data_IF_397771908876
#
_entry.id   IF_397771908876
#
_cell.length_a   1.000
_cell.length_b   1.000
_cell.length_c   1.000
_cell.angle_alpha   90.00
_cell.angle_beta   90.00
_cell.angle_gamma   90.00
#
_symmetry.space_group_name_H-M   'P 1'
#
loop_
_entity.id
_entity.type
_entity.pdbx_description
1 polymer ?
#
# COMPACT_ATOMS: atom_id res chain seq x y z
N UNK A 1 -7.15 19.20 5.73
CA UNK A 1 -8.22 19.76 6.41
C UNK A 1 -7.35 20.71 7.61
N UNK A 2 -6.51 20.57 7.98
CA UNK A 2 -5.80 21.47 8.83
C UNK A 2 -5.15 23.03 7.96
N UNK A 3 -4.80 22.36 6.63
CA UNK A 3 -4.24 23.47 5.85
C UNK A 3 -5.48 24.31 5.55
N UNK A 4 -6.28 24.24 5.29
CA UNK A 4 -7.43 25.06 5.10
C UNK A 4 -8.27 24.43 3.64
N UNK A 5 -8.20 22.99 3.48
CA UNK A 5 -9.22 22.89 2.41
C UNK A 5 -10.68 22.65 2.38
N UNK A 6 -11.53 23.09 1.24
CA UNK A 6 -12.81 23.19 1.27
C UNK A 6 -13.81 21.90 1.15
N UNK A 7 -13.00 20.99 0.59
CA UNK A 7 -13.81 19.77 0.61
C UNK A 7 -12.61 18.51 0.61
N UNK A 8 -13.44 17.41 0.90
CA UNK A 8 -12.14 16.15 1.00
C UNK A 8 -13.08 14.62 0.71
N UNK A 9 -12.56 13.79 -0.41
CA UNK A 9 -13.09 13.16 -1.05
C UNK A 9 -12.04 11.86 -0.50
N UNK A 10 -12.18 11.04 0.50
CA UNK A 10 -11.59 9.88 0.03
C UNK A 10 -12.40 8.30 -0.38
N UNK A 11 -11.23 8.40 -1.19
CA UNK A 11 -11.70 6.91 -2.59
C UNK A 11 -11.54 5.45 -1.92
N UNK A 12 -12.41 4.34 -1.59
CA UNK A 12 -11.67 3.16 -1.10
C UNK A 12 -11.90 2.45 -2.37
N UNK A 13 -11.65 1.35 -2.51
CA UNK A 13 -11.83 0.68 -3.83
C UNK A 13 -12.10 -0.77 -2.50
N UNK A 14 -12.15 -0.88 -1.56
CA UNK A 14 -12.58 -2.06 -0.52
C UNK A 14 -13.90 -1.97 -0.35
N UNK A 15 -14.96 -2.69 0.23
CA UNK A 15 -15.86 -2.60 0.29
C UNK A 15 -16.24 -2.02 2.44
N UNK A 16 -17.20 -1.36 2.59
CA UNK A 16 -17.23 -0.56 3.44
C UNK A 16 -16.95 -1.86 4.60
N UNK A 17 -16.03 -1.95 5.97
CA UNK A 17 -15.91 -2.50 7.12
C UNK A 17 -17.37 -3.16 7.58
N UNK A 18 -17.56 -4.29 8.55
CA UNK A 18 -18.82 -4.01 9.40
C UNK A 18 -18.35 -3.33 10.56
N UNK A 19 -19.51 -2.97 11.51
CA UNK A 19 -19.20 -2.31 12.29
C UNK A 19 -19.08 -3.37 13.69
N UNK A 20 -19.41 -4.31 13.62
CA UNK A 20 -19.03 -5.29 14.53
C UNK A 20 -18.17 -6.54 13.79
N UNK A 21 -17.28 -7.21 14.56
CA UNK A 21 -16.76 -8.33 13.88
C UNK A 21 -17.68 -9.65 13.46
N UNK A 22 -17.18 -9.64 12.37
CA UNK A 22 -17.66 -10.77 11.59
C UNK A 22 -17.15 -12.77 12.29
N UNK A 23 -18.50 -13.33 11.94
CA UNK A 23 -18.20 -14.70 12.24
C UNK A 23 -16.27 -15.68 11.68
N UNK A 24 -15.99 -14.89 10.63
CA UNK A 24 -15.16 -15.02 9.53
C UNK A 24 -13.78 -14.66 10.00
N UNK A 25 -13.98 -13.53 11.54
CA UNK A 25 -13.07 -12.69 12.19
C UNK A 25 -13.14 -12.78 13.45
N UNK A 26 -12.36 -14.20 14.16
CA UNK A 26 -12.60 -14.87 15.64
C UNK A 26 -11.93 -13.94 16.60
N UNK A 27 -11.68 -13.79 17.85
CA UNK A 27 -10.83 -13.60 18.64
C UNK A 27 -9.97 -15.03 18.45
N UNK A 28 -8.55 -14.73 18.50
CA UNK A 28 -7.34 -13.25 18.72
C UNK A 28 -7.00 -12.65 17.29
N UNK A 29 -8.18 -13.14 16.58
CA UNK A 29 -7.40 -11.76 14.64
C UNK A 29 -7.75 -10.87 15.76
N UNK A 30 -6.98 -9.75 14.58
CA UNK A 30 -7.24 -7.88 14.43
C UNK A 30 -8.54 -7.87 14.47
N UNK A 31 -9.61 -7.11 14.64
CA UNK A 31 -10.86 -7.12 14.63
C UNK A 31 -10.76 -6.53 13.35
N UNK A 32 -11.39 -7.03 12.03
CA UNK A 32 -11.85 -6.07 11.09
C UNK A 32 -12.44 -5.22 10.71
N UNK A 33 -13.01 -4.49 11.47
CA UNK A 33 -14.55 -3.72 11.93
C UNK A 33 -14.24 -2.06 11.12
N UNK A 34 -15.59 -1.49 11.20
CA UNK A 34 -15.26 -0.15 10.79
C UNK A 34 -14.95 0.88 11.99
N UNK A 35 -13.92 1.65 11.74
CA UNK A 35 -13.47 2.93 12.63
C UNK A 35 -13.12 4.09 11.81
N UNK A 36 -13.28 5.22 12.93
CA UNK A 36 -13.77 6.34 12.36
C UNK A 36 -12.26 6.78 12.99
N UNK A 37 -11.32 7.11 12.38
CA UNK A 37 -9.88 7.49 12.99
C UNK A 37 -10.12 9.04 12.84
N UNK A 38 -9.16 10.02 13.50
CA UNK A 38 -9.43 11.26 14.10
C UNK A 38 -8.95 11.95 13.49
N UNK A 39 -8.48 11.75 12.09
CA UNK A 39 -8.81 12.59 10.57
C UNK A 39 -10.11 12.45 9.96
N UNK A 40 -10.99 11.66 10.27
CA UNK A 40 -12.27 11.63 9.39
C UNK A 40 -13.06 12.05 10.49
N UNK A 41 -12.92 12.10 12.00
CA UNK A 41 -13.55 12.93 12.72
C UNK A 41 -13.73 14.31 12.70
N UNK A 42 -12.41 14.87 12.18
CA UNK A 42 -12.18 16.38 11.79
C UNK A 42 -12.92 16.29 10.36
N UNK A 43 -12.89 15.37 10.00
CA UNK A 43 -13.49 15.96 8.36
C UNK A 43 -15.26 15.85 8.63
N UNK A 44 -16.03 15.29 9.31
CA UNK A 44 -17.47 14.80 9.62
C UNK A 44 -17.63 16.38 10.46
N UNK A 45 -16.81 16.54 11.28
CA UNK A 45 -17.18 18.08 12.03
C UNK A 45 -17.01 19.37 11.45
N UNK A 46 -16.04 18.89 10.14
CA UNK A 46 -15.64 20.13 9.34
C UNK A 46 -16.93 20.26 8.56
N UNK A 47 -17.07 19.39 7.52
CA UNK A 47 -18.21 19.03 6.32
C UNK A 47 -19.61 18.67 6.93
N UNK A 48 -19.85 18.00 8.00
CA UNK A 48 -20.97 17.08 8.09
C UNK A 48 -21.26 16.03 7.64
N UNK A 49 -20.38 15.35 7.24
CA UNK A 49 -20.00 13.48 6.50
C UNK A 49 -19.10 12.88 6.65
N UNK A 50 -19.00 11.46 6.75
CA UNK A 50 -17.55 11.07 6.20
C UNK A 50 -17.23 11.22 5.06
N UNK A 51 -15.45 11.51 5.03
CA UNK A 51 -15.12 11.62 3.87
C UNK A 51 -15.19 10.25 2.87
N UNK A 52 -15.62 9.42 3.50
CA UNK A 52 -14.95 8.19 1.86
C UNK A 52 -16.12 7.57 1.55
N UNK A 53 -15.86 7.14 0.54
CA UNK A 53 -16.65 6.73 -0.35
C UNK A 53 -16.10 5.31 -0.69
N UNK A 54 -16.95 4.07 -0.81
CA UNK A 54 -16.39 3.24 -0.69
C UNK A 54 -16.97 2.31 -2.20
N UNK A 55 -16.34 0.96 -2.45
CA UNK A 55 -16.37 0.70 -3.81
C UNK A 55 -16.21 1.15 -5.24
N UNK A 56 -15.83 2.59 -4.70
CA UNK A 56 -15.18 2.52 -6.07
C UNK A 56 -13.53 2.97 -6.39
N UNK A 57 -13.69 3.49 -7.69
CA UNK A 57 -11.83 3.63 -8.13
C UNK A 57 -12.23 5.07 -8.93
N UNK A 58 -10.79 5.31 -9.41
CA UNK A 58 -10.22 6.42 -10.22
C UNK A 58 -10.36 6.18 -11.49
N UNK A 59 -11.82 6.36 -12.30
CA UNK A 59 -11.20 6.13 -13.90
C UNK A 59 -10.75 7.17 -14.63
N UNK A 60 -10.57 8.37 -14.36
CA UNK A 60 -9.73 9.31 -14.83
C UNK A 60 -9.36 10.42 -14.01
N UNK A 61 -8.35 11.35 -14.38
CA UNK A 61 -8.08 12.34 -13.74
C UNK A 61 -8.45 13.82 -15.10
N UNK A 62 -9.01 14.79 -15.17
CA UNK A 62 -9.07 15.64 -16.18
C UNK A 62 -8.41 17.00 -15.78
N UNK A 63 -7.89 17.28 -16.79
CA UNK A 63 -7.18 18.51 -16.52
C UNK A 63 -7.37 19.93 -17.36
N UNK A 64 -7.45 21.22 -17.15
CA UNK A 64 -7.88 22.33 -17.58
C UNK A 64 -6.81 22.36 -18.99
N UNK A 65 -7.03 23.52 -19.27
CA UNK A 65 -6.02 23.55 -21.28
C UNK A 65 -4.61 24.01 -20.91
N UNK A 66 -4.36 24.49 -19.46
CA UNK A 66 -3.20 24.25 -18.81
C UNK A 66 -2.57 22.95 -17.93
N UNK A 67 -3.01 22.03 -18.40
CA UNK A 67 -2.64 21.13 -17.45
C UNK A 67 -2.87 20.86 -16.39
N UNK A 68 -3.57 21.49 -15.34
CA UNK A 68 -3.71 21.64 -13.89
C UNK A 68 -5.20 20.49 -13.81
N UNK A 69 -4.61 20.55 -12.52
CA UNK A 69 -6.39 19.34 -12.46
C UNK A 69 -7.61 20.04 -11.98
N UNK A 70 -8.39 19.59 -13.17
CA UNK A 70 -9.67 20.22 -12.87
C UNK A 70 -10.76 19.44 -12.10
N UNK A 71 -10.68 17.81 -12.19
CA UNK A 71 -11.63 17.50 -11.89
C UNK A 71 -11.19 15.92 -12.00
N UNK A 72 -11.49 15.00 -11.14
CA UNK A 72 -11.43 13.11 -11.15
C UNK A 72 -12.90 13.18 -11.31
N UNK A 73 -12.55 11.77 -12.31
CA UNK A 73 -13.94 10.91 -12.27
C UNK A 73 -13.62 9.48 -11.97
N UNK A 74 -14.79 9.50 -11.11
CA UNK A 74 -15.18 8.48 -10.43
C UNK A 74 -15.85 6.89 -11.02
N UNK A 75 -15.97 5.71 -10.87
CA UNK A 75 -16.87 4.49 -11.05
C UNK A 75 -16.99 4.12 -9.93
N UNK A 76 -18.41 3.33 -9.52
CA UNK A 76 -18.03 2.21 -8.63
C UNK A 76 -17.75 0.88 -9.28
N UNK A 77 -17.22 -0.28 -8.89
CA UNK A 77 -17.28 -1.23 -8.66
C UNK A 77 -17.59 -2.25 -7.77
N UNK A 78 -17.50 -3.87 -8.56
CA UNK A 78 -17.70 -5.05 -7.92
C UNK A 78 -17.00 -5.88 -7.76
N UNK A 79 -16.62 -6.41 -6.61
CA UNK A 79 -15.21 -7.73 -6.69
C UNK A 79 -16.09 -8.94 -7.39
N UNK A 80 -15.35 -9.40 -8.59
CA UNK A 80 -15.80 -10.90 -9.21
C UNK A 80 -14.32 -11.39 -9.43
N UNK A 81 -14.54 -12.67 -8.54
CA UNK A 81 -13.52 -13.89 -9.12
C UNK A 81 -13.28 -14.35 -10.29
N UNK A 82 -12.15 -14.29 -10.64
CA UNK A 82 -11.79 -14.66 -12.20
C UNK A 82 -10.33 -15.81 -12.41
N UNK A 83 -10.49 -16.83 -12.68
CA UNK A 83 -9.76 -17.20 -12.50
C UNK A 83 -8.64 -17.54 -10.98
N UNK A 84 -10.02 -17.37 -9.89
CA UNK A 84 -9.52 -17.67 -8.92
C UNK A 84 -9.01 -16.74 -8.00
N UNK A 85 -8.95 -15.22 -8.88
CA UNK A 85 -8.41 -14.14 -8.39
C UNK A 85 -9.94 -13.20 -7.87
N UNK A 86 -9.59 -12.10 -7.14
CA UNK A 86 -10.46 -10.96 -6.62
C UNK A 86 -9.98 -9.70 -7.80
N UNK A 87 -11.36 -9.54 -8.81
CA UNK A 87 -10.73 -8.36 -9.97
C UNK A 87 -11.71 -7.42 -9.54
N UNK A 88 -11.37 -6.69 -9.43
CA UNK A 88 -12.72 -5.00 -9.24
C UNK A 88 -13.56 -5.55 -10.63
N UNK A 89 -14.77 -4.87 -11.24
CA UNK A 89 -15.28 -4.59 -12.33
C UNK A 89 -16.22 -3.12 -12.27
N UNK A 90 -15.95 -2.43 -12.82
CA UNK A 90 -16.61 -1.36 -13.05
C UNK A 90 -17.85 -1.45 -13.18
N UNK A 91 -18.73 -0.54 -12.83
CA UNK A 91 -20.46 -0.76 -13.12
C UNK A 91 -20.71 0.16 -14.02
N UNK A 92 -21.20 -0.10 -15.48
CA UNK A 92 -21.10 0.94 -16.15
C UNK A 92 -22.08 1.59 -16.11
N UNK A 93 -22.18 2.69 -16.12
CA UNK A 93 -23.30 4.00 -15.89
C UNK A 93 -22.80 4.74 -14.47
N UNK A 94 -22.30 4.43 -13.91
CA UNK A 94 -21.98 4.66 -12.52
C UNK A 94 -21.11 6.13 -12.21
N UNK A 95 -20.35 6.54 -13.17
CA UNK A 95 -19.34 7.55 -13.47
C UNK A 95 -20.22 8.62 -12.70
N UNK A 96 -19.18 9.52 -11.47
CA UNK A 96 -19.26 10.46 -11.04
C UNK A 96 -17.69 11.37 -11.09
N UNK A 97 -18.17 12.51 -11.65
CA UNK A 97 -17.29 14.35 -11.85
C UNK A 97 -17.34 14.74 -10.56
N UNK A 98 -16.33 14.48 -9.87
CA UNK A 98 -15.92 15.41 -8.74
C UNK A 98 -14.70 16.35 -9.01
N UNK A 99 -15.03 17.86 -8.68
CA UNK A 99 -14.21 18.92 -8.65
C UNK A 99 -13.20 18.88 -7.74
N UNK A 100 -11.82 18.78 -8.44
CA UNK A 100 -11.01 18.49 -7.65
C UNK A 100 -9.46 19.36 -8.01
N UNK A 101 -8.55 19.91 -7.11
CA UNK A 101 -7.58 20.37 -7.53
C UNK A 101 -6.26 19.99 -7.21
N UNK A 102 -6.58 18.96 -5.90
CA UNK A 102 -5.46 18.31 -5.83
C UNK A 102 -5.69 16.37 -5.00
N UNK A 103 -5.14 15.81 -6.24
CA UNK A 103 -5.15 14.11 -5.70
C UNK A 103 -3.80 13.98 -5.09
N UNK A 104 -4.05 12.56 -3.93
CA UNK A 104 -3.20 12.61 -3.14
C UNK A 104 -3.48 10.83 -3.05
N UNK A 105 -2.50 10.29 -3.65
CA UNK A 105 -2.49 8.98 -4.13
C UNK A 105 -1.59 7.86 -2.85
N UNK A 106 -3.03 7.39 -2.15
CA UNK A 106 -2.47 6.40 -0.94
C UNK A 106 -2.18 5.40 -1.04
N UNK A 107 -1.58 4.71 -2.49
CA UNK A 107 -2.11 3.02 -2.72
C UNK A 107 -1.20 2.02 -2.31
N UNK A 108 -0.37 2.26 -1.32
CA UNK A 108 0.68 1.90 -1.08
C UNK A 108 1.97 1.69 -2.02
N UNK A 109 2.59 0.81 -1.98
CA UNK A 109 3.62 1.39 -3.01
C UNK A 109 4.16 -0.39 -3.85
N UNK A 110 4.62 0.39 -5.18
CA UNK A 110 4.72 -0.31 -5.84
C UNK A 110 6.40 -1.69 -5.91
N UNK A 111 7.31 -1.03 -5.05
CA UNK A 111 8.97 -2.19 -4.77
C UNK A 111 9.38 -1.00 -4.38
N UNK A 112 10.68 -1.08 -4.25
CA UNK A 112 12.00 -0.55 -3.95
C UNK A 112 12.20 0.06 -5.34
N UNK A 113 13.13 1.70 -4.89
CA UNK A 113 13.51 2.16 -5.92
C UNK A 113 14.46 1.48 -7.16
N UNK A 114 14.31 1.33 -8.51
CA UNK A 114 14.67 0.76 -9.52
C UNK A 114 16.03 1.26 -9.38
N UNK A 115 16.62 2.66 -9.51
CA UNK A 115 17.98 2.99 -10.37
C UNK A 115 19.08 2.66 -9.14
N UNK A 116 18.78 2.21 -8.32
CA UNK A 116 19.82 1.96 -7.44
C UNK A 116 20.04 -0.02 -7.95
N UNK A 117 18.93 -0.78 -7.68
CA UNK A 117 19.15 -1.87 -8.22
C UNK A 117 19.18 -2.03 -9.24
N UNK A 118 19.37 -1.33 -10.43
CA UNK A 118 20.03 -1.31 -11.38
C UNK A 118 21.10 -1.12 -11.88
N UNK A 119 21.80 -0.15 -10.86
CA UNK A 119 23.12 0.33 -10.46
C UNK A 119 24.12 -0.95 -10.03
N UNK A 120 24.02 -1.95 -9.42
CA UNK A 120 23.76 -2.98 -8.46
C UNK A 120 23.76 -4.09 -9.01
N UNK A 121 23.12 -3.96 -10.01
CA UNK A 121 23.31 -5.66 -10.94
C UNK A 121 22.11 -6.41 -9.98
N UNK A 122 20.90 -6.15 -9.19
CA UNK A 122 20.55 -7.34 -8.10
C UNK A 122 19.18 -7.62 -9.31
N UNK A 123 19.16 -8.89 -8.89
CA UNK A 123 17.96 -9.72 -9.55
C UNK A 123 17.01 -9.28 -8.62
N UNK A 124 15.32 -9.19 -9.23
CA UNK A 124 14.06 -8.97 -8.51
C UNK A 124 13.55 -9.87 -8.60
N UNK A 125 12.79 -10.22 -8.02
CA UNK A 125 11.05 -11.28 -7.95
C UNK A 125 10.29 -10.98 -8.80
N UNK A 126 8.99 -11.16 -9.25
CA UNK A 126 7.90 -10.63 -9.88
C UNK A 126 7.37 -9.67 -9.19
N UNK A 127 7.49 -9.33 -8.22
CA UNK A 127 6.72 -7.73 -7.39
C UNK A 127 7.83 -7.27 -7.54
N UNK A 128 8.71 -6.74 -7.71
CA UNK A 128 10.37 -5.81 -8.20
C UNK A 128 11.09 -5.87 -6.74
N UNK A 129 10.74 -6.90 -5.80
CA UNK A 129 11.77 -7.04 -4.40
C UNK A 129 13.28 -7.32 -4.55
N UNK A 130 13.43 -7.17 -4.21
CA UNK A 130 15.15 -7.59 -4.26
C UNK A 130 15.20 -9.40 -3.72
N UNK A 131 15.86 -9.92 -4.61
CA UNK A 131 15.59 -11.53 -4.43
C UNK A 131 16.95 -11.75 -3.32
N UNK A 132 16.58 -12.35 -2.42
CA UNK A 132 17.42 -13.04 -1.51
C UNK A 132 16.58 -14.07 -0.53
N UNK A 133 17.02 -15.05 -0.25
CA UNK A 133 16.69 -16.04 0.49
C UNK A 133 16.41 -15.52 2.06
N UNK A 134 15.74 -16.02 2.54
CA UNK A 134 15.05 -15.74 3.99
C UNK A 134 15.93 -16.23 4.96
N UNK A 135 16.66 -16.15 5.78
CA UNK A 135 17.59 -16.60 6.47
C UNK A 135 18.99 -16.43 6.33
N UNK A 136 19.60 -16.28 4.79
CA UNK A 136 20.85 -15.88 4.19
C UNK A 136 20.69 -14.41 3.93
N UNK A 137 19.82 -13.53 3.32
CA UNK A 137 19.60 -12.86 2.85
C UNK A 137 20.74 -12.07 1.60
N UNK A 138 21.51 -13.07 1.28
CA UNK A 138 22.52 -12.61 0.25
C UNK A 138 21.75 -12.66 -1.20
N UNK A 139 22.12 -11.40 -1.82
CA UNK A 139 21.68 -11.45 -2.81
C UNK A 139 22.37 -11.92 -4.21
N UNK A 140 22.24 -12.09 -5.36
CA UNK A 140 22.44 -11.99 -6.78
C UNK A 140 24.08 -11.60 -6.96
N UNK A 141 24.39 -10.48 -5.78
CA UNK A 141 25.73 -10.04 -6.00
C UNK A 141 26.39 -10.30 -4.85
N UNK A 142 27.88 -10.39 -4.50
CA UNK A 142 28.34 -10.93 -4.02
C UNK A 142 28.88 -9.92 -3.27
N UNK A 143 28.93 -10.07 -1.56
CA UNK A 143 28.71 -8.70 -0.45
C UNK A 143 27.56 -8.15 -0.27
N UNK A 144 26.53 -7.98 -1.14
CA UNK A 144 25.29 -7.27 -1.27
C UNK A 144 23.99 -8.03 -0.70
N UNK A 145 24.01 -7.75 0.94
CA UNK A 145 22.80 -8.40 1.35
C UNK A 145 21.34 -7.49 1.50
N UNK A 146 20.10 -7.95 1.39
CA UNK A 146 18.78 -7.51 1.13
C UNK A 146 18.32 -8.07 1.97
N UNK A 147 16.78 -6.92 3.10
CA UNK A 147 16.52 -7.59 4.27
C UNK A 147 15.37 -6.65 4.22
N UNK A 148 14.04 -7.12 5.55
CA UNK A 148 13.08 -6.07 5.40
C UNK A 148 12.12 -6.06 4.20
N UNK A 149 11.76 -4.93 4.07
CA UNK A 149 10.69 -4.41 2.89
C UNK A 149 11.01 -4.19 1.23
N UNK A 150 12.55 -4.10 1.19
CA UNK A 150 13.26 -4.43 -0.35
C UNK A 150 13.19 -6.17 -0.74
N UNK A 151 13.29 -6.75 0.41
CA UNK A 151 13.32 -8.10 -0.14
C UNK A 151 11.70 -9.12 -0.17
N UNK A 152 11.25 -8.27 0.81
CA UNK A 152 9.63 -9.38 1.33
C UNK A 152 8.50 -8.78 0.62
N UNK A 153 8.40 -7.67 0.13
CA UNK A 153 7.41 -6.37 0.02
C UNK A 153 7.46 -5.86 1.75
N UNK A 154 6.94 -4.73 1.53
CA UNK A 154 6.12 -4.21 2.50
C UNK A 154 5.59 -4.81 3.56
N UNK A 155 5.75 -4.64 4.50
CA UNK A 155 4.99 -5.32 5.70
C UNK A 155 5.11 -4.76 6.94
N UNK A 156 5.37 -5.89 7.63
CA UNK A 156 5.26 -4.94 9.56
C UNK A 156 6.93 -5.01 9.70
N UNK A 157 6.93 -3.87 10.52
CA UNK A 157 8.60 -3.48 11.43
C UNK A 157 8.49 -4.80 12.11
N UNK A 158 7.94 -5.07 12.66
CA UNK A 158 8.57 -7.04 13.62
C UNK A 158 9.41 -7.50 12.43
N UNK A 159 8.85 -7.48 11.02
CA UNK A 159 9.51 -8.09 10.55
C UNK A 159 11.05 -7.44 9.50
N UNK A 160 11.10 -6.24 9.58
CA UNK A 160 12.07 -5.43 9.09
C UNK A 160 13.22 -5.19 10.35
N UNK A 161 12.79 -5.18 11.18
CA UNK A 161 13.66 -5.50 12.42
C UNK A 161 13.96 -7.35 12.46
N UNK A 162 13.47 -8.20 12.66
CA UNK A 162 14.10 -9.39 12.70
C UNK A 162 15.23 -9.97 11.53
N UNK A 163 14.85 -9.79 10.63
CA UNK A 163 15.16 -9.88 8.84
C UNK A 163 16.29 -9.06 8.63
N UNK A 164 16.50 -7.45 9.40
CA UNK A 164 17.85 -6.71 9.38
C UNK A 164 18.62 -7.55 10.72
N UNK A 165 18.32 -8.33 11.51
CA UNK A 165 19.04 -8.62 12.54
C UNK A 165 19.70 -9.57 12.10
N UNK A 166 18.84 -10.61 11.39
CA UNK A 166 19.43 -12.19 10.60
C UNK A 166 20.48 -11.30 9.33
N UNK A 167 20.29 -10.58 9.02
CA UNK A 167 21.17 -10.10 7.78
C UNK A 167 22.40 -9.61 8.27
N UNK A 168 22.72 -8.72 9.26
CA UNK A 168 23.60 -8.23 10.04
C UNK A 168 24.40 -9.51 10.58
N UNK A 169 23.96 -10.68 11.29
CA UNK A 169 24.54 -11.76 11.46
C UNK A 169 25.13 -13.05 9.80
N UNK A 170 24.43 -12.41 9.24
CA UNK A 170 25.16 -12.66 7.62
C UNK A 170 26.42 -12.09 7.40
N UNK A 171 25.90 -10.95 7.25
CA UNK A 171 27.29 -10.08 7.08
C UNK A 171 28.74 -10.12 7.93
N UNK A 172 28.39 -10.60 9.13
CA UNK A 172 29.33 -10.63 10.02
C UNK A 172 29.85 -12.21 9.41
N UNK A 173 29.40 -12.81 9.38
CA UNK A 173 29.74 -14.37 9.14
C UNK A 173 30.30 -14.37 7.33
N UNK A 174 30.17 -13.38 6.86
CA UNK A 174 30.99 -13.23 5.15
C UNK A 174 32.46 -12.67 5.86
N UNK A 175 32.16 -11.87 6.89
CA UNK A 175 33.45 -11.32 6.95
C UNK A 175 34.15 -11.38 8.04
N UNK A 176 33.57 -12.49 8.75
CA UNK A 176 34.71 -12.79 9.98
C UNK A 176 34.93 -14.45 9.78
N UNK A 177 34.30 -15.17 8.73
CA UNK A 177 34.37 -16.33 8.23
C UNK A 177 33.34 -17.33 9.38
N UNK A 178 33.04 -16.53 10.61
CA UNK A 178 31.83 -17.36 11.79
C UNK A 178 31.18 -15.83 12.00
N UNK A 179 30.43 -16.21 12.96
CA UNK A 179 29.50 -15.28 13.68
C UNK A 179 28.99 -16.15 14.94
N UNK A 180 29.25 -14.61 15.81
CA UNK A 180 28.55 -15.28 17.49
C UNK A 180 27.25 -14.59 17.61
N UNK A 181 26.80 -13.73 16.51
CA UNK A 181 25.24 -12.99 16.47
C UNK A 181 24.03 -14.12 16.65
N UNK A 182 23.20 -13.77 17.28
CA UNK A 182 22.22 -14.56 17.73
C UNK A 182 20.96 -14.70 15.98
#
# INVERSE_FOLDING_TARGET
LRQGCRSLLQIEIMPKSPTERAENNPWPEWPKIHRVDYAQEEAIAKFGQDPRTYLTTVKKFVGDAKGQLESVVTVEISWATVDGKLVPQERPGSEKTHPAQLVLLAMGFTGPEGPLLEELGLKCDARSNVQAEYGKYATSVKGVYAAGDCRRGQSLIVWAINEGRGAAREVDRYLMGRTDLP
#
